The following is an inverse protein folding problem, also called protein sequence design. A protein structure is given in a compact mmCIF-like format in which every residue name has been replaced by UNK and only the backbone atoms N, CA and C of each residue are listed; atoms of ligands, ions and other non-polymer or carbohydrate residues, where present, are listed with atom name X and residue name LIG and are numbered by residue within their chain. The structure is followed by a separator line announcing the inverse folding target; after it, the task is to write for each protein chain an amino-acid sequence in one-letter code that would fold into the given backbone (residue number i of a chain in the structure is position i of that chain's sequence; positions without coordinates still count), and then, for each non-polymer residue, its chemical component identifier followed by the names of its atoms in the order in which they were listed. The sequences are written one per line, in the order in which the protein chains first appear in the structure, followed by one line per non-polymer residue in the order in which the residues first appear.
data_IF_503001069995
#
_entry.id   IF_503001069995
#
_cell.length_a   1.000
_cell.length_b   1.000
_cell.length_c   1.000
_cell.angle_alpha   90.00
_cell.angle_beta   90.00
_cell.angle_gamma   90.00
#
_symmetry.space_group_name_H-M   'P 1'
#
loop_
_entity.id
_entity.type
_entity.pdbx_description
1 polymer ?
#
# COMPACT_ATOMS: atom_id res chain seq x y z
N UNK A 1 -24.14 -11.49 5.53
CA UNK A 1 -24.19 -11.43 7.21
C UNK A 1 -22.81 -11.07 7.52
N UNK A 2 -21.70 -9.79 6.70
CA UNK A 2 -20.54 -9.88 7.98
C UNK A 2 -19.79 -7.92 7.87
N UNK A 3 -20.41 -7.12 7.52
CA UNK A 3 -20.27 -6.31 7.35
C UNK A 3 -21.13 -4.98 7.90
N UNK A 4 -21.28 -4.94 9.55
CA UNK A 4 -22.37 -3.91 10.34
C UNK A 4 -21.76 -3.79 11.69
N UNK A 5 -20.53 -4.26 12.23
CA UNK A 5 -20.11 -4.32 13.12
C UNK A 5 -18.53 -3.81 13.66
N UNK A 6 -18.06 -3.00 12.83
CA UNK A 6 -16.79 -2.35 12.61
C UNK A 6 -16.82 -0.63 12.49
N UNK A 7 -17.66 -0.60 12.01
CA UNK A 7 -16.86 1.36 11.47
C UNK A 7 -17.81 2.21 12.44
N UNK A 8 -18.17 2.02 13.58
CA UNK A 8 -18.53 3.46 14.39
C UNK A 8 -17.50 3.86 15.07
N UNK A 9 -16.57 3.39 15.50
CA UNK A 9 -15.64 4.39 16.59
C UNK A 9 -14.10 3.84 16.32
N UNK A 10 -13.45 3.79 14.72
CA UNK A 10 -12.09 4.02 14.64
C UNK A 10 -12.06 5.05 13.47
N UNK A 11 -11.21 6.02 13.58
CA UNK A 11 -11.27 6.97 12.38
C UNK A 11 -10.19 6.55 11.02
N UNK A 12 -10.24 5.05 11.27
CA UNK A 12 -9.81 4.00 10.83
C UNK A 12 -10.18 3.63 9.72
N UNK A 13 -10.01 3.23 8.46
CA UNK A 13 -11.31 1.85 7.76
C UNK A 13 -10.19 0.44 7.33
N UNK A 14 -10.28 -0.16 7.81
CA UNK A 14 -9.58 -1.49 6.53
C UNK A 14 -10.36 -1.61 5.34
N UNK A 15 -8.86 -1.85 4.40
CA UNK A 15 -8.72 -1.63 3.24
C UNK A 15 -8.36 -3.25 2.38
N UNK A 16 -9.28 -3.71 1.94
CA UNK A 16 -9.26 -5.09 1.21
C UNK A 16 -8.10 -5.25 0.21
N UNK A 17 -7.03 -5.77 0.94
CA UNK A 17 -6.15 -6.31 -0.53
C UNK A 17 -6.52 -6.85 -1.91
N UNK A 18 -6.77 -6.72 -3.50
CA UNK A 18 -7.25 -7.09 -4.19
C UNK A 18 -6.41 -7.59 -5.12
N UNK A 19 -6.88 -8.48 -6.27
CA UNK A 19 -5.91 -8.81 -7.48
C UNK A 19 -5.57 -7.89 -8.12
N UNK A 20 -6.15 -6.86 -8.21
CA UNK A 20 -5.20 -5.38 -8.47
C UNK A 20 -3.83 -5.17 -7.85
N UNK A 21 -4.20 -5.26 -6.84
CA UNK A 21 -2.91 -4.84 -6.00
C UNK A 21 -1.58 -5.77 -6.21
N UNK A 22 -2.10 -6.83 -6.25
CA UNK A 22 -1.44 -8.36 -6.61
C UNK A 22 -0.69 -8.03 -8.23
N UNK A 23 -1.14 -7.75 -9.23
CA UNK A 23 -0.74 -7.58 -10.26
C UNK A 23 -0.18 -6.42 -10.61
N UNK A 24 -0.22 -5.26 -10.13
CA UNK A 24 0.70 -4.04 -9.59
C UNK A 24 2.20 -4.39 -9.40
N UNK A 25 2.51 -5.65 -8.47
CA UNK A 25 3.63 -5.58 -8.24
C UNK A 25 4.67 -6.10 -9.53
N UNK A 26 4.02 -6.53 -10.25
CA UNK A 26 4.94 -7.27 -11.42
C UNK A 26 5.01 -5.68 -12.77
N UNK A 27 4.34 -4.56 -11.96
CA UNK A 27 5.14 -3.64 -12.58
C UNK A 27 6.12 -2.33 -11.68
N UNK A 28 5.97 -3.42 -10.40
CA UNK A 28 7.62 -2.24 -9.61
C UNK A 28 8.70 -3.16 -10.23
N UNK A 29 9.06 -1.61 -10.28
CA UNK A 29 10.55 -1.78 -10.41
C UNK A 29 11.58 -2.93 -9.71
N UNK A 30 12.46 -3.88 -10.02
CA UNK A 30 13.31 -4.63 -9.65
C UNK A 30 14.37 -4.67 -9.16
N UNK A 31 14.70 -3.42 -9.42
CA UNK A 31 15.93 -2.59 -8.97
C UNK A 31 16.54 -2.54 -7.61
N UNK A 32 17.11 -2.90 -6.96
CA UNK A 32 17.66 -2.45 -5.42
C UNK A 32 17.27 -3.63 -4.87
N UNK A 33 17.46 -3.27 -3.50
CA UNK A 33 17.69 -4.50 -2.12
C UNK A 33 15.74 -4.62 -1.67
N UNK A 34 15.31 -3.41 -1.60
CA UNK A 34 14.04 -3.79 -1.13
C UNK A 34 12.98 -4.50 -1.57
N UNK A 35 13.25 -5.80 -1.00
CA UNK A 35 12.42 -7.33 -1.34
C UNK A 35 11.51 -7.28 0.02
N UNK A 36 10.82 -7.01 0.62
CA UNK A 36 9.89 -7.30 1.23
C UNK A 36 8.44 -7.21 0.66
N UNK A 37 7.97 -8.10 0.61
CA UNK A 37 6.93 -8.80 -0.30
C UNK A 37 5.41 -7.65 0.40
N UNK A 38 5.51 -7.48 1.58
CA UNK A 38 4.33 -6.72 2.00
C UNK A 38 4.02 -5.29 1.99
N UNK A 39 5.51 -4.78 1.97
CA UNK A 39 6.38 -3.50 1.61
C UNK A 39 5.38 -2.96 0.37
N UNK A 40 5.78 -3.94 -0.82
CA UNK A 40 6.15 -3.82 -2.17
C UNK A 40 4.23 -3.40 -2.33
N UNK A 41 3.49 -4.32 -1.78
CA UNK A 41 2.15 -4.42 -1.86
C UNK A 41 1.49 -3.50 -1.47
N UNK A 42 1.73 -2.40 -0.19
CA UNK A 42 1.50 -1.40 0.35
C UNK A 42 1.67 -0.24 -0.63
N UNK A 43 2.74 -0.19 -1.50
CA UNK A 43 3.37 0.62 -2.76
C UNK A 43 2.30 0.30 -3.54
N UNK A 44 1.68 -0.74 -4.01
CA UNK A 44 0.87 -0.88 -5.09
C UNK A 44 -0.37 -1.03 -4.58
N UNK A 45 -1.08 -0.63 -3.54
CA UNK A 45 -2.08 -0.50 -2.92
C UNK A 45 -2.59 0.85 -3.17
N UNK A 46 -1.38 1.78 -3.02
CA UNK A 46 -1.10 3.15 -2.81
C UNK A 46 -1.38 3.60 -4.22
N UNK A 47 -1.07 3.08 -5.27
CA UNK A 47 -0.77 3.47 -6.47
C UNK A 47 -2.40 3.34 -6.72
N UNK A 48 -2.62 1.74 -6.70
CA UNK A 48 -4.20 1.38 -7.57
C UNK A 48 -5.12 2.40 -6.78
N UNK A 49 -5.22 2.73 -5.67
CA UNK A 49 -6.22 3.09 -5.01
C UNK A 49 -6.54 4.68 -4.81
N UNK A 50 -5.81 5.15 -5.55
CA UNK A 50 -5.02 6.60 -5.47
C UNK A 50 -4.96 7.11 -4.23
N UNK A 51 -4.26 6.42 -2.99
CA UNK A 51 -3.68 6.81 -1.79
C UNK A 51 -2.17 7.34 -1.69
N UNK A 52 -2.13 8.11 -0.37
CA UNK A 52 -0.77 8.34 0.13
C UNK A 52 -0.25 7.30 1.24
N UNK A 53 0.38 6.27 0.72
CA UNK A 53 1.49 5.82 1.83
C UNK A 53 1.96 6.83 2.27
N UNK A 54 1.56 6.88 3.90
CA UNK A 54 2.77 7.34 5.15
C UNK A 54 3.14 6.24 5.34
N UNK A 55 4.93 6.99 5.38
CA UNK A 55 6.17 5.76 5.73
C UNK A 55 7.21 6.10 6.54
N UNK A 56 7.89 5.77 8.22
CA UNK A 56 9.04 5.68 8.25
C UNK A 56 10.37 5.21 7.47
N UNK A 57 9.96 4.38 6.80
CA UNK A 57 10.68 3.88 5.62
C UNK A 57 11.43 4.43 4.45
N UNK A 58 12.12 5.15 4.62
CA UNK A 58 13.06 5.52 3.60
C UNK A 58 13.33 4.74 2.33
N UNK A 59 13.38 3.92 2.57
CA UNK A 59 13.82 3.02 1.06
C UNK A 59 12.69 2.80 0.13
N UNK A 60 11.05 3.10 0.75
CA UNK A 60 10.04 3.37 -0.16
C UNK A 60 10.04 4.83 -0.90
N UNK A 61 10.62 5.76 -0.32
CA UNK A 61 10.62 6.82 -1.08
C UNK A 61 10.94 6.98 -2.87
N UNK A 62 11.86 6.28 -3.22
CA UNK A 62 12.25 5.25 -4.31
C UNK A 62 10.75 4.85 -5.29
N UNK A 63 9.60 4.49 -4.85
CA UNK A 63 8.28 4.01 -5.82
C UNK A 63 7.03 5.37 -5.69
N UNK A 64 7.88 6.98 -5.35
CA UNK A 64 7.43 7.90 -6.25
C UNK A 64 6.29 8.19 -5.56
N UNK A 65 5.68 9.53 -6.32
CA UNK A 65 4.29 10.48 -6.09
C UNK A 65 3.67 10.16 -5.06
N UNK A 66 3.09 8.80 -4.67
CA UNK A 66 1.94 8.00 -3.81
C UNK A 66 2.94 7.86 -2.50
N UNK A 67 3.70 7.66 -2.34
CA UNK A 67 4.86 7.54 -0.94
C UNK A 67 5.05 8.93 -0.22
N UNK A 68 5.09 9.45 0.65
CA UNK A 68 5.49 10.56 1.84
C UNK A 68 6.07 9.46 3.17
N UNK A 69 7.54 10.27 3.40
CA UNK A 69 8.35 9.71 4.40
C UNK A 69 8.36 10.32 5.08
N UNK A 70 8.14 10.72 6.24
CA UNK A 70 8.31 11.20 7.79
C UNK A 70 9.52 11.19 8.60
#
# INVERSE_FOLDING_TARGET
MTRLLLDTHLLLRWLPLRNAHLLAVAELESGGDHRDPFDRLLVCQSRVEPMLLLTADRQLERYGSTVIVF
#
